data_IF_758687354754
#
_entry.id   IF_758687354754
#
_cell.length_a   1.000
_cell.length_b   1.000
_cell.length_c   1.000
_cell.angle_alpha   90.00
_cell.angle_beta   90.00
_cell.angle_gamma   90.00
#
_symmetry.space_group_name_H-M   'P 1'
#
loop_
_entity.id
_entity.type
_entity.pdbx_description
1 polymer ?
#
# COMPACT_ATOMS: atom_id res chain seq x y z
N UNK A 1 -50.11 5.48 44.14
CA UNK A 1 -49.74 6.06 44.27
C UNK A 1 -49.05 6.25 42.72
N UNK A 2 -49.06 7.04 41.89
CA UNK A 2 -49.46 6.82 39.97
C UNK A 2 -47.52 7.37 39.69
N UNK A 3 -47.03 6.74 39.28
CA UNK A 3 -45.59 7.80 38.26
C UNK A 3 -46.08 8.09 36.93
N UNK A 4 -46.22 8.93 36.20
CA UNK A 4 -45.96 9.41 35.60
C UNK A 4 -45.40 9.18 33.94
N UNK A 5 -46.37 8.87 33.16
CA UNK A 5 -45.72 8.70 31.77
C UNK A 5 -45.22 9.73 30.85
N UNK A 6 -43.78 9.73 30.73
CA UNK A 6 -42.75 10.42 29.58
C UNK A 6 -43.32 10.18 28.41
N UNK A 7 -44.02 10.75 27.80
CA UNK A 7 -44.13 10.84 26.06
C UNK A 7 -43.06 11.56 25.87
N UNK A 8 -42.20 10.77 24.94
CA UNK A 8 -41.10 11.22 24.15
C UNK A 8 -41.89 11.67 22.67
N UNK A 9 -41.87 12.77 22.26
CA UNK A 9 -42.63 13.30 20.81
C UNK A 9 -41.48 13.44 19.45
N UNK A 10 -41.81 12.25 18.93
CA UNK A 10 -40.62 12.56 17.60
C UNK A 10 -41.17 13.31 16.26
N UNK A 11 -40.40 14.07 16.42
CA UNK A 11 -40.64 15.25 15.12
C UNK A 11 -39.91 14.58 13.72
N UNK A 12 -40.86 13.80 12.76
CA UNK A 12 -40.33 13.94 11.59
C UNK A 12 -39.75 15.14 11.19
N UNK A 13 -38.84 15.06 10.64
CA UNK A 13 -38.14 16.15 9.76
C UNK A 13 -38.04 15.87 8.44
N UNK A 14 -39.29 16.16 7.67
CA UNK A 14 -38.99 15.96 5.87
C UNK A 14 -37.93 16.67 5.41
N UNK A 15 -36.89 15.65 5.04
CA UNK A 15 -35.58 15.52 4.21
C UNK A 15 -36.91 15.90 2.60
N UNK A 16 -36.22 17.21 2.13
CA UNK A 16 -36.27 17.66 0.59
C UNK A 16 -35.67 16.92 0.05
N UNK A 17 -35.52 16.22 -0.95
CA UNK A 17 -34.64 15.81 -2.16
C UNK A 17 -34.33 17.02 -3.15
N UNK A 18 -33.04 17.07 -2.92
CA UNK A 18 -32.85 17.68 -3.92
C UNK A 18 -32.38 16.81 -4.92
N UNK A 19 -32.67 16.70 -6.33
CA UNK A 19 -31.96 15.94 -7.58
C UNK A 19 -31.03 16.90 -7.92
N UNK A 20 -29.53 16.23 -7.37
CA UNK A 20 -28.36 16.79 -8.07
C UNK A 20 -28.26 15.93 -9.63
N UNK A 21 -28.79 16.91 -10.95
CA UNK A 21 -28.08 16.34 -12.26
C UNK A 21 -26.86 16.01 -12.29
N UNK A 22 -26.41 14.87 -12.71
CA UNK A 22 -25.10 14.39 -13.22
C UNK A 22 -24.48 15.07 -14.05
N UNK A 23 -23.83 16.09 -14.00
CA UNK A 23 -23.26 17.02 -14.75
C UNK A 23 -21.67 15.86 -15.21
N UNK A 24 -21.31 15.25 -16.21
CA UNK A 24 -20.63 14.29 -17.04
C UNK A 24 -19.49 15.25 -17.49
N UNK A 25 -18.52 15.24 -16.43
CA UNK A 25 -17.16 16.20 -16.62
C UNK A 25 -16.68 15.33 -17.82
N UNK A 26 -16.66 15.45 -18.71
CA UNK A 26 -15.67 14.92 -20.00
C UNK A 26 -14.03 15.13 -19.71
N UNK A 27 -13.28 14.68 -18.97
CA UNK A 27 -11.89 14.45 -18.77
C UNK A 27 -11.18 14.67 -19.77
N UNK A 28 -10.40 15.69 -20.15
CA UNK A 28 -9.45 16.05 -21.41
C UNK A 28 -8.00 14.89 -20.50
N UNK A 29 -7.94 14.29 -20.11
CA UNK A 29 -7.15 13.38 -19.89
C UNK A 29 -5.89 13.87 -20.72
N UNK A 30 -4.68 14.99 -20.50
CA UNK A 30 -3.53 15.63 -21.19
C UNK A 30 -2.56 14.54 -20.33
N UNK A 31 -2.38 13.13 -21.08
CA UNK A 31 -1.42 12.48 -21.49
C UNK A 31 0.03 12.75 -21.69
N UNK A 32 1.14 12.69 -21.38
CA UNK A 32 2.07 13.20 -21.96
C UNK A 32 2.34 11.30 -21.76
N UNK A 33 2.47 10.77 -22.53
CA UNK A 33 2.59 9.43 -23.19
C UNK A 33 4.24 9.75 -23.65
N UNK A 34 5.14 9.29 -22.66
CA UNK A 34 6.62 8.68 -23.01
C UNK A 34 6.55 7.48 -23.00
N UNK A 35 6.95 6.71 -24.20
CA UNK A 35 6.87 5.25 -25.16
C UNK A 35 7.30 4.73 -23.97
N UNK A 36 8.28 5.07 -22.62
CA UNK A 36 9.04 4.10 -21.63
C UNK A 36 7.93 3.44 -20.84
N UNK A 37 6.51 4.24 -20.32
CA UNK A 37 5.76 3.49 -19.70
C UNK A 37 4.86 2.70 -20.01
N UNK A 38 4.70 2.21 -21.51
CA UNK A 38 3.87 1.39 -21.89
C UNK A 38 4.04 -0.20 -21.86
N UNK A 39 5.04 -0.64 -21.97
CA UNK A 39 6.04 -1.57 -21.52
C UNK A 39 5.82 -2.23 -20.22
N UNK A 40 5.60 -1.02 -19.13
CA UNK A 40 5.41 -1.85 -17.79
C UNK A 40 4.32 -2.08 -17.11
N UNK A 41 2.91 -1.09 -17.54
CA UNK A 41 1.94 -1.12 -17.44
C UNK A 41 1.23 -2.54 -17.67
N UNK A 42 2.06 -3.61 -18.84
CA UNK A 42 1.23 -4.98 -18.92
C UNK A 42 1.92 -5.81 -18.24
N UNK A 43 2.83 -5.92 -17.43
CA UNK A 43 4.17 -6.40 -16.51
C UNK A 43 3.36 -6.80 -15.66
N UNK A 44 2.91 -7.73 -14.85
CA UNK A 44 2.52 -7.88 -12.93
C UNK A 44 3.18 -7.81 -12.71
N UNK A 45 3.68 -6.90 -11.12
CA UNK A 45 4.87 -6.56 -10.55
C UNK A 45 4.88 -7.98 -9.27
N UNK A 46 3.30 -8.76 -9.19
CA UNK A 46 3.28 -9.58 -7.97
C UNK A 46 4.44 -10.84 -7.82
N UNK A 47 5.08 -11.33 -9.03
CA UNK A 47 5.84 -12.24 -9.13
C UNK A 47 7.22 -11.73 -8.62
N UNK A 48 7.69 -10.76 -8.77
CA UNK A 48 8.70 -10.18 -8.81
C UNK A 48 8.90 -9.30 -7.24
N UNK A 49 7.90 -9.19 -6.93
CA UNK A 49 7.77 -8.54 -5.28
C UNK A 49 7.84 -9.67 -4.50
N UNK A 50 7.03 -10.95 -4.85
CA UNK A 50 7.04 -12.02 -3.99
C UNK A 50 8.42 -12.93 -3.98
N UNK A 51 9.51 -12.51 -5.03
CA UNK A 51 10.81 -13.33 -4.76
C UNK A 51 11.37 -12.85 -3.15
N UNK A 52 11.87 -14.28 -3.07
CA UNK A 52 12.41 -14.01 -1.22
C UNK A 52 13.80 -12.94 -1.41
N UNK A 53 14.59 -13.14 -2.34
CA UNK A 53 15.46 -12.19 -2.09
C UNK A 53 15.41 -10.69 -2.25
N UNK A 54 13.74 -9.95 -2.89
CA UNK A 54 13.31 -9.23 -2.73
C UNK A 54 12.61 -8.79 -1.44
N UNK A 55 11.92 -9.69 -0.92
CA UNK A 55 11.28 -9.34 0.35
C UNK A 55 12.35 -9.62 1.67
N UNK A 56 13.91 -9.94 1.29
CA UNK A 56 14.75 -9.51 2.05
C UNK A 56 15.20 -8.32 2.24
N UNK A 57 15.45 -7.88 0.97
CA UNK A 57 16.34 -6.41 0.56
C UNK A 57 14.87 -5.45 1.28
N UNK A 58 13.96 -5.77 0.83
CA UNK A 58 12.73 -4.84 1.67
C UNK A 58 12.67 -4.46 2.75
N UNK A 59 12.97 -5.49 3.74
CA UNK A 59 12.86 -5.79 5.30
C UNK A 59 13.94 -5.02 5.66
N UNK A 60 15.34 -5.49 5.21
CA UNK A 60 16.45 -4.84 5.41
C UNK A 60 16.48 -3.09 5.59
N UNK A 61 16.15 -2.88 4.14
CA UNK A 61 15.91 -1.05 4.32
C UNK A 61 14.57 -0.58 4.96
N UNK A 62 13.88 -1.29 5.03
CA UNK A 62 12.64 -0.80 5.73
C UNK A 62 13.26 -0.57 7.43
N UNK A 63 14.27 -0.98 8.17
CA UNK A 63 14.69 -0.57 9.73
C UNK A 63 13.54 -1.58 10.47
N UNK A 64 14.47 -1.40 12.05
CA UNK A 64 13.31 -1.69 12.72
C UNK A 64 14.03 -1.16 14.15
N UNK A 65 12.96 0.17 14.24
CA UNK A 65 12.73 0.99 15.42
C UNK A 65 11.69 0.40 16.50
N UNK A 66 11.70 -0.17 17.50
CA UNK A 66 11.22 -1.09 18.43
C UNK A 66 10.43 0.31 18.95
N UNK A 67 10.91 1.69 19.20
CA UNK A 67 9.80 2.39 19.33
C UNK A 67 8.24 2.25 18.70
N UNK A 68 8.81 2.50 17.81
CA UNK A 68 7.84 3.13 16.05
C UNK A 68 6.96 1.96 15.84
N UNK A 69 7.67 0.47 16.27
CA UNK A 69 7.03 -0.20 15.80
C UNK A 69 5.70 -0.85 16.75
N UNK A 70 6.14 -0.92 18.00
CA UNK A 70 5.46 -1.10 19.65
C UNK A 70 5.10 0.51 20.31
N UNK A 71 5.01 1.39 19.44
CA UNK A 71 4.91 2.76 19.90
C UNK A 71 3.02 2.84 20.38
N UNK A 72 2.45 3.34 21.03
CA UNK A 72 1.17 3.57 21.59
C UNK A 72 0.17 3.35 20.66
N UNK A 73 -0.37 2.92 19.98
CA UNK A 73 -1.33 3.20 19.21
C UNK A 73 -2.18 3.86 20.40
N UNK A 74 -3.52 4.34 20.31
CA UNK A 74 -4.46 5.13 20.97
C UNK A 74 -4.90 3.86 22.07
N UNK A 75 -4.13 3.39 22.89
CA UNK A 75 -4.57 2.60 24.12
C UNK A 75 -4.65 3.12 25.67
N UNK A 76 -5.26 2.96 26.27
CA UNK A 76 -5.75 3.87 27.16
C UNK A 76 -4.49 3.48 28.30
N UNK A 77 -4.07 4.15 28.74
CA UNK A 77 -2.74 4.06 29.45
C UNK A 77 -2.90 3.02 30.76
N UNK A 78 -2.26 2.06 30.97
CA UNK A 78 -2.56 0.82 31.72
C UNK A 78 -1.46 1.11 33.24
N UNK A 79 -1.77 1.05 34.28
CA UNK A 79 -0.85 0.60 35.31
C UNK A 79 0.30 -0.22 34.77
N UNK A 80 1.56 -0.08 34.78
CA UNK A 80 2.84 -1.05 34.80
C UNK A 80 2.44 -2.40 35.36
N UNK A 81 2.73 -3.55 34.78
CA UNK A 81 2.70 -4.76 35.93
C UNK A 81 3.60 -5.66 36.03
N UNK A 82 4.15 -5.98 36.79
CA UNK A 82 5.12 -6.39 37.59
C UNK A 82 4.98 -7.75 37.36
N UNK A 83 5.78 -8.82 36.73
CA UNK A 83 5.76 -10.17 36.76
C UNK A 83 7.08 -10.28 37.00
N UNK A 84 7.31 -11.73 38.03
CA UNK A 84 8.59 -12.69 37.98
C UNK A 84 8.66 -13.57 37.07
N UNK A 85 9.24 -13.65 36.35
CA UNK A 85 9.51 -15.31 35.43
C UNK A 85 10.88 -15.49 35.99
N UNK A 86 10.94 -16.54 35.05
CA UNK A 86 12.10 -17.38 35.04
C UNK A 86 13.03 -16.91 33.75
N UNK A 87 13.83 -17.37 33.52
CA UNK A 87 14.92 -16.95 32.24
C UNK A 87 14.00 -17.65 31.15
N UNK A 88 13.89 -19.17 31.11
CA UNK A 88 13.10 -19.46 29.97
C UNK A 88 11.77 -18.69 29.47
N UNK A 89 10.71 -18.53 30.84
CA UNK A 89 9.79 -17.35 30.21
C UNK A 89 10.02 -16.51 29.68
N UNK A 90 11.38 -15.32 30.42
CA UNK A 90 11.31 -14.05 29.77
C UNK A 90 11.92 -14.67 28.46
N UNK A 91 12.65 -15.49 27.97
CA UNK A 91 13.19 -15.86 26.50
C UNK A 91 12.21 -15.77 25.23
N UNK A 92 10.88 -16.24 26.13
CA UNK A 92 9.93 -17.08 25.19
C UNK A 92 8.69 -15.46 25.27
N UNK A 93 8.74 -14.58 26.02
CA UNK A 93 8.28 -13.52 26.31
C UNK A 93 8.68 -12.83 25.24
N UNK A 94 10.13 -12.52 25.45
CA UNK A 94 10.59 -11.48 24.33
C UNK A 94 10.42 -12.15 22.71
N UNK A 95 10.84 -13.19 22.39
CA UNK A 95 10.53 -14.21 21.34
C UNK A 95 9.25 -14.30 20.62
N UNK A 96 8.12 -13.76 21.56
CA UNK A 96 6.58 -13.94 21.44
C UNK A 96 6.51 -12.28 21.32
N UNK A 97 6.93 -11.27 21.86
CA UNK A 97 6.87 -10.16 21.26
C UNK A 97 7.79 -9.53 19.55
N UNK A 98 9.19 -10.07 19.48
CA UNK A 98 9.55 -10.21 18.45
C UNK A 98 8.56 -10.57 17.49
N UNK A 99 8.12 -11.79 17.49
CA UNK A 99 7.00 -12.49 16.41
C UNK A 99 5.86 -11.27 16.46
N UNK A 100 5.09 -10.99 17.18
CA UNK A 100 3.91 -9.73 17.06
C UNK A 100 4.66 -8.62 16.20
N UNK A 101 5.35 -8.34 16.41
CA UNK A 101 6.33 -7.06 15.85
C UNK A 101 6.68 -7.43 14.37
N UNK A 102 7.28 -8.58 14.28
CA UNK A 102 7.18 -8.53 12.91
C UNK A 102 5.74 -8.86 11.56
N UNK A 103 4.71 -9.49 12.57
CA UNK A 103 3.87 -9.94 12.40
C UNK A 103 3.18 -8.04 11.58
N UNK A 104 3.11 -7.39 12.50
CA UNK A 104 3.14 -5.85 12.32
C UNK A 104 3.62 -4.89 11.40
N UNK A 105 4.96 -5.39 11.15
CA UNK A 105 5.95 -4.79 9.98
C UNK A 105 5.71 -5.58 8.68
N UNK A 106 4.54 -6.67 8.78
CA UNK A 106 4.22 -7.35 7.43
C UNK A 106 3.33 -6.37 6.67
N UNK A 107 4.49 -6.60 4.93
CA UNK A 107 4.35 -5.71 4.15
C UNK A 107 2.98 -5.71 3.09
N UNK A 108 2.08 -5.14 3.28
CA UNK A 108 1.22 -5.66 1.67
C UNK A 108 1.53 -5.69 0.49
N UNK A 109 0.88 -6.63 -0.40
CA UNK A 109 1.80 -6.99 -1.33
C UNK A 109 1.34 -5.92 -2.53
N UNK A 110 2.32 -5.55 -3.26
CA UNK A 110 2.39 -5.11 -4.74
C UNK A 110 1.20 -5.65 -5.43
N UNK A 111 0.81 -5.39 -6.34
CA UNK A 111 -0.44 -6.31 -7.17
C UNK A 111 -0.84 -5.07 -8.10
N UNK A 112 -1.37 -5.95 -9.38
CA UNK A 112 -1.71 -5.03 -10.63
C UNK A 112 -2.99 -4.97 -9.77
N UNK A 113 -3.83 -3.72 -10.57
CA UNK A 113 -5.29 -3.58 -10.27
C UNK A 113 -6.18 -5.05 -11.03
N UNK A 114 -7.08 -5.37 -10.42
CA UNK A 114 -8.09 -6.40 -10.45
C UNK A 114 -8.77 -6.04 -12.01
N UNK A 115 -9.17 -6.85 -13.07
CA UNK A 115 -9.49 -6.54 -14.24
C UNK A 115 -11.15 -6.76 -14.01
N UNK A 116 -12.31 -6.35 -14.39
CA UNK A 116 -13.59 -6.45 -14.16
C UNK A 116 -13.67 -7.51 -14.62
N UNK A 117 -15.07 -8.10 -13.85
CA UNK A 117 -15.48 -9.16 -14.13
C UNK A 117 -16.69 -8.57 -15.64
N UNK A 118 -17.12 -9.55 -16.51
CA UNK A 118 -17.83 -9.24 -17.29
C UNK A 118 -18.32 -10.79 -17.70
N UNK A 119 -18.08 -11.91 -16.68
CA UNK A 119 -18.38 -13.10 -18.03
C UNK A 119 -19.77 -13.35 -17.65
N UNK A 120 -20.38 -13.40 -18.72
CA UNK A 120 -21.84 -14.18 -19.04
C UNK A 120 -22.29 -15.28 -18.76
N UNK A 121 -22.85 -16.10 -18.45
CA UNK A 121 -22.91 -17.42 -17.87
C UNK A 121 -24.51 -18.40 -18.95
N UNK A 122 -25.63 -17.41 -18.61
CA UNK A 122 -26.28 -17.90 -19.58
C UNK A 122 -27.49 -16.16 -19.78
N UNK A 123 -28.26 -16.81 -20.68
CA UNK A 123 -29.20 -16.13 -20.83
C UNK A 123 -30.53 -16.61 -21.26
N UNK A 124 -31.62 -16.51 -20.60
CA UNK A 124 -32.94 -16.93 -20.29
C UNK A 124 -34.23 -16.53 -20.75
N UNK A 125 -34.51 -15.55 -21.90
CA UNK A 125 -35.51 -14.53 -22.19
C UNK A 125 -36.90 -14.91 -21.66
N UNK A 126 -36.91 -15.93 -21.56
CA UNK A 126 -38.26 -16.59 -20.86
C UNK A 126 -38.65 -15.83 -19.49
N UNK A 127 -37.37 -14.98 -18.81
CA UNK A 127 -37.61 -14.54 -17.60
C UNK A 127 -37.92 -12.80 -17.90
N UNK A 128 -37.64 -12.80 -18.89
CA UNK A 128 -38.01 -11.26 -19.30
C UNK A 128 -38.95 -10.74 -19.09
N UNK A 129 -39.05 -9.68 -18.26
CA UNK A 129 -40.58 -8.85 -18.13
C UNK A 129 -41.28 -9.34 -16.57
N UNK A 130 -40.47 -10.51 -16.07
CA UNK A 130 -41.62 -11.10 -14.77
C UNK A 130 -41.47 -9.98 -13.45
N UNK A 131 -40.24 -9.31 -12.96
CA UNK A 131 -40.00 -8.67 -12.42
C UNK A 131 -38.29 -7.57 -12.89
N UNK A 132 -38.88 -6.62 -11.83
CA UNK A 132 -37.88 -5.69 -12.40
C UNK A 132 -36.79 -5.43 -11.63
N UNK A 133 -36.84 -6.50 -10.06
CA UNK A 133 -35.58 -6.72 -9.66
C UNK A 133 -34.43 -7.62 -9.89
N UNK A 134 -33.24 -7.15 -9.69
CA UNK A 134 -32.04 -7.89 -9.77
C UNK A 134 -31.99 -8.69 -8.48
N UNK A 135 -31.86 -10.07 -8.32
CA UNK A 135 -30.92 -10.90 -7.45
C UNK A 135 -29.69 -11.45 -7.64
N UNK A 136 -29.28 -11.26 -6.53
CA UNK A 136 -28.21 -11.48 -6.24
C UNK A 136 -27.94 -13.06 -5.30
N UNK A 137 -27.33 -14.50 -6.26
CA UNK A 137 -27.06 -15.09 -5.52
C UNK A 137 -25.25 -15.58 -4.78
N UNK A 138 -25.19 -15.91 -3.58
CA UNK A 138 -23.83 -15.67 -3.32
C UNK A 138 -23.69 -17.37 -2.83
N UNK A 139 -22.81 -18.16 -2.87
CA UNK A 139 -22.11 -19.40 -1.94
C UNK A 139 -22.15 -19.16 -0.31
N UNK A 140 -22.67 -19.84 0.53
CA UNK A 140 -22.57 -19.39 1.87
C UNK A 140 -21.73 -20.37 2.77
N UNK A 141 -20.91 -21.25 2.05
CA UNK A 141 -20.42 -22.26 2.93
C UNK A 141 -19.20 -22.10 3.24
N UNK A 142 -19.41 -22.46 4.87
CA UNK A 142 -18.10 -21.99 5.47
C UNK A 142 -16.32 -22.46 5.60
N UNK A 143 -15.78 -21.72 5.20
CA UNK A 143 -14.54 -22.42 4.95
C UNK A 143 -13.82 -21.60 3.51
N UNK A 144 -14.78 -21.11 2.91
CA UNK A 144 -14.39 -20.70 1.59
C UNK A 144 -14.09 -19.32 1.46
N UNK A 145 -12.76 -18.96 1.45
CA UNK A 145 -12.43 -17.72 0.89
C UNK A 145 -13.00 -16.89 0.32
N UNK A 146 -13.55 -15.37 0.53
CA UNK A 146 -14.25 -14.55 0.30
C UNK A 146 -13.82 -14.20 -1.67
N UNK A 147 -12.56 -14.29 -1.38
CA UNK A 147 -12.25 -14.17 -3.07
C UNK A 147 -12.58 -15.57 -4.27
N UNK A 148 -13.03 -17.01 -3.69
CA UNK A 148 -13.27 -18.08 -4.24
C UNK A 148 -14.74 -18.03 -3.99
N UNK A 149 -15.19 -17.52 -3.28
CA UNK A 149 -17.15 -17.29 -2.94
C UNK A 149 -17.52 -17.43 -4.64
N UNK A 150 -18.33 -18.49 -4.93
CA UNK A 150 -19.13 -18.13 -6.30
C UNK A 150 -20.01 -17.29 -5.90
N UNK A 151 -20.65 -16.17 -6.73
CA UNK A 151 -21.33 -15.29 -6.51
C UNK A 151 -21.94 -14.71 -7.64
N UNK A 152 -23.25 -14.83 -8.18
CA UNK A 152 -23.66 -14.81 -9.56
C UNK A 152 -24.79 -13.51 -9.07
N UNK A 153 -25.48 -12.52 -10.49
CA UNK A 153 -26.38 -12.20 -10.70
C UNK A 153 -27.14 -12.19 -11.54
N UNK A 154 -28.70 -12.44 -11.51
CA UNK A 154 -29.65 -12.82 -12.39
C UNK A 154 -30.45 -11.29 -12.63
N UNK A 155 -30.34 -10.99 -13.68
CA UNK A 155 -30.54 -9.14 -14.35
C UNK A 155 -31.96 -9.48 -14.43
N UNK A 156 -33.17 -8.38 -14.62
CA UNK A 156 -34.19 -8.06 -15.03
C UNK A 156 -34.42 -8.87 -16.02
N UNK A 157 -33.60 -8.62 -17.34
CA UNK A 157 -33.49 -8.63 -18.68
C UNK A 157 -33.29 -10.63 -18.62
N UNK A 158 -33.34 -11.11 -17.63
CA UNK A 158 -33.41 -12.87 -17.99
C UNK A 158 -31.49 -13.28 -18.22
N UNK A 159 -30.54 -12.46 -17.87
CA UNK A 159 -29.47 -12.44 -18.56
C UNK A 159 -28.51 -12.89 -16.76
N UNK A 160 -27.92 -14.21 -16.80
CA UNK A 160 -27.34 -14.60 -15.94
C UNK A 160 -25.51 -14.45 -15.73
N UNK A 161 -25.28 -13.69 -15.03
CA UNK A 161 -23.74 -13.05 -15.32
C UNK A 161 -23.21 -13.50 -13.64
N UNK A 162 -21.83 -13.70 -13.78
CA UNK A 162 -20.80 -13.60 -12.55
C UNK A 162 -21.09 -11.78 -11.84
N UNK A 163 -21.43 -11.88 -10.89
CA UNK A 163 -21.48 -10.46 -10.04
C UNK A 163 -20.09 -9.64 -10.45
N UNK A 164 -20.02 -8.43 -10.50
CA UNK A 164 -19.40 -7.39 -10.60
C UNK A 164 -17.90 -7.06 -8.74
N UNK A 165 -17.02 -6.62 -8.90
CA UNK A 165 -16.33 -6.73 -7.76
C UNK A 165 -17.21 -6.09 -6.83
N UNK A 166 -17.82 -4.75 -7.29
CA UNK A 166 -18.43 -4.11 -6.13
C UNK A 166 -19.76 -5.09 -5.27
N UNK A 167 -20.15 -5.71 -6.21
CA UNK A 167 -21.51 -6.57 -5.88
C UNK A 167 -21.14 -7.63 -5.07
N UNK A 168 -19.97 -8.08 -5.21
CA UNK A 168 -19.31 -9.09 -4.22
C UNK A 168 -18.62 -8.94 -3.19
N UNK A 169 -17.70 -7.48 -3.20
CA UNK A 169 -17.50 -6.82 -2.19
C UNK A 169 -18.63 -6.79 -1.15
N UNK A 170 -19.48 -6.20 -1.61
CA UNK A 170 -20.99 -5.79 -0.86
C UNK A 170 -21.37 -6.82 -0.13
N UNK A 171 -21.69 -7.61 -0.46
CA UNK A 171 -22.35 -9.36 -0.28
C UNK A 171 -21.65 -10.25 0.31
N UNK A 172 -20.15 -10.08 0.30
CA UNK A 172 -19.01 -10.73 1.31
C UNK A 172 -19.40 -9.87 2.83
N UNK A 173 -19.31 -8.20 2.43
CA UNK A 173 -19.10 -7.46 3.84
C UNK A 173 -20.62 -7.94 4.28
N UNK A 174 -22.13 -8.30 3.75
CA UNK A 174 -23.02 -8.28 4.52
C UNK A 174 -22.99 -9.80 5.54
N UNK A 175 -22.54 -11.31 4.33
CA UNK A 175 -22.29 -12.12 4.92
C UNK A 175 -21.30 -12.53 5.82
N UNK A 176 -19.90 -12.06 5.35
CA UNK A 176 -18.64 -12.23 6.15
C UNK A 176 -18.11 -11.30 6.12
N UNK A 177 -18.64 -10.21 7.43
CA UNK A 177 -17.95 -9.05 7.71
C UNK A 177 -16.23 -9.37 7.92
N UNK A 178 -15.43 -8.34 7.41
CA UNK A 178 -14.37 -8.43 7.72
C UNK A 178 -14.07 -7.15 9.05
N UNK A 179 -13.71 -7.21 9.99
CA UNK A 179 -13.36 -6.22 11.34
C UNK A 179 -12.90 -5.51 10.66
N UNK A 180 -12.99 -4.01 10.69
CA UNK A 180 -12.45 -2.28 10.95
C UNK A 180 -12.98 -1.99 9.44
N UNK A 181 -13.31 -2.76 8.32
CA UNK A 181 -14.07 -2.49 7.17
C UNK A 181 -15.15 -1.63 7.30
N UNK A 182 -15.91 -0.98 6.42
CA UNK A 182 -16.87 0.14 6.08
C UNK A 182 -17.42 -0.54 5.74
N UNK A 183 -18.80 -0.29 5.49
CA UNK A 183 -19.54 -0.82 4.19
C UNK A 183 -19.98 0.21 2.89
N UNK A 184 -19.35 1.08 3.38
CA UNK A 184 -19.31 2.09 2.69
C UNK A 184 -18.05 3.32 2.68
N UNK A 185 -17.17 3.19 1.30
CA UNK A 185 -15.86 4.37 1.30
C UNK A 185 -16.05 5.18 2.42
N UNK A 186 -15.11 5.24 3.22
CA UNK A 186 -14.80 6.53 4.24
C UNK A 186 -14.87 7.86 3.16
N UNK A 187 -15.14 8.59 3.58
CA UNK A 187 -14.87 9.79 3.04
C UNK A 187 -13.85 10.28 2.83
N UNK A 188 -12.69 9.84 4.22
CA UNK A 188 -11.23 10.25 3.76
C UNK A 188 -10.06 10.24 2.43
N UNK A 189 -10.83 9.05 1.82
CA UNK A 189 -10.52 8.35 0.47
C UNK A 189 -11.06 9.47 -0.87
N UNK A 190 -11.79 10.48 -0.48
CA UNK A 190 -12.30 11.05 -1.53
C UNK A 190 -11.12 11.98 -1.58
N UNK A 191 -10.77 12.74 -3.16
CA UNK A 191 -9.73 13.25 -3.68
C UNK A 191 -9.57 15.12 -2.65
N UNK A 192 -10.54 15.38 -2.53
CA UNK A 192 -10.19 16.65 -1.45
C UNK A 192 -9.70 16.67 -0.04
N UNK A 193 -10.10 15.46 0.58
CA UNK A 193 -9.79 14.76 1.81
C UNK A 193 -9.07 14.52 2.27
N UNK A 194 -8.57 13.68 0.99
CA UNK A 194 -7.26 12.94 0.97
C UNK A 194 -6.09 13.92 0.79
N UNK A 195 -6.47 14.77 -0.31
CA UNK A 195 -4.94 15.84 -0.18
C UNK A 195 -4.44 16.94 1.07
N UNK A 196 -6.18 16.61 1.76
CA UNK A 196 -5.67 17.43 3.45
C UNK A 196 -5.15 16.90 3.88
N UNK A 197 -5.59 15.86 3.74
CA UNK A 197 -4.74 14.67 5.09
C UNK A 197 -3.00 14.39 4.44
N UNK A 198 -2.45 14.22 3.24
CA UNK A 198 -0.97 14.27 2.45
C UNK A 198 -0.57 15.45 3.27
N UNK A 199 -1.38 16.95 3.08
CA UNK A 199 -0.54 18.02 3.64
C UNK A 199 -0.62 18.13 4.56
N UNK A 200 -1.08 17.55 5.63
CA UNK A 200 -0.60 16.96 6.69
C UNK A 200 -0.01 16.03 7.18
N UNK A 201 0.75 15.45 6.40
CA UNK A 201 1.46 14.31 6.74
C UNK A 201 1.15 13.23 7.40
N UNK A 202 -0.26 12.69 7.33
CA UNK A 202 -0.71 11.57 7.95
C UNK A 202 -0.87 10.10 7.22
N UNK A 203 0.14 9.81 6.42
CA UNK A 203 0.66 9.19 5.69
C UNK A 203 0.26 7.71 5.87
N UNK A 204 1.22 7.10 7.18
CA UNK A 204 0.71 6.14 7.56
C UNK A 204 -0.57 5.59 8.27
N UNK A 205 -1.35 6.33 8.55
CA UNK A 205 -2.92 6.40 8.77
C UNK A 205 -3.89 6.41 7.68
N UNK A 206 -3.45 6.98 6.61
CA UNK A 206 -4.04 7.12 5.31
C UNK A 206 -3.98 5.72 4.61
N UNK A 207 -2.14 4.91 5.07
CA UNK A 207 -2.58 4.11 3.98
C UNK A 207 -2.81 2.29 4.93
N UNK A 208 -2.76 2.87 6.02
CA UNK A 208 -3.19 1.76 7.21
C UNK A 208 -4.65 1.74 7.09
N UNK A 209 -5.29 2.46 7.04
CA UNK A 209 -6.70 2.68 6.99
C UNK A 209 -7.49 1.80 4.99
N UNK A 210 -6.69 2.25 4.18
CA UNK A 210 -6.64 1.83 2.72
C UNK A 210 -6.37 0.06 3.13
N UNK A 211 -5.38 -0.30 3.78
CA UNK A 211 -5.15 -1.82 4.20
C UNK A 211 -5.97 -2.35 4.98
N UNK A 212 -7.13 -1.47 5.92
CA UNK A 212 -8.23 -2.20 5.76
C UNK A 212 -9.53 -2.39 5.55
N UNK A 213 -9.91 -1.00 4.45
CA UNK A 213 -11.01 -0.96 3.80
C UNK A 213 -10.69 -1.64 2.24
N UNK A 214 -9.38 -1.81 1.80
CA UNK A 214 -9.51 -2.27 0.33
C UNK A 214 -8.79 -3.71 0.54
N UNK A 215 -8.61 -4.67 -0.57
CA UNK A 215 -7.87 -5.32 -1.15
C UNK A 215 -6.85 -4.60 -2.09
N UNK A 216 -5.63 -5.54 -2.07
CA UNK A 216 -4.32 -4.72 -2.43
C UNK A 216 -4.58 -4.56 -3.94
N UNK A 217 -5.27 -5.37 -4.71
CA UNK A 217 -5.42 -5.70 -6.24
C UNK A 217 -6.95 -4.59 -6.91
N UNK A 218 -7.36 -3.81 -5.63
CA UNK A 218 -8.41 -2.85 -5.45
C UNK A 218 -7.68 -1.96 -6.59
N UNK A 219 -8.57 -0.91 -7.21
CA UNK A 219 -8.33 -0.06 -7.96
C UNK A 219 -7.91 1.06 -7.13
N UNK A 220 -8.89 1.50 -6.54
CA UNK A 220 -8.95 2.39 -5.13
C UNK A 220 -7.98 2.47 -4.43
N UNK A 221 -7.60 1.29 -3.81
CA UNK A 221 -6.36 0.68 -3.10
C UNK A 221 -5.08 1.26 -3.50
N UNK A 222 -4.64 1.09 -4.85
CA UNK A 222 -4.01 1.17 -5.90
C UNK A 222 -3.53 3.08 -5.93
N UNK A 223 -4.73 3.46 -6.15
CA UNK A 223 -5.11 4.95 -6.05
C UNK A 223 -4.51 5.78 -5.33
N UNK A 224 -5.01 5.30 -4.05
CA UNK A 224 -4.45 6.13 -2.93
C UNK A 224 -3.62 5.36 -2.21
N UNK A 225 -2.92 4.92 -2.73
CA UNK A 225 -1.57 3.87 -2.36
C UNK A 225 -0.29 4.94 -3.35
N UNK A 226 -0.56 4.87 -4.43
CA UNK A 226 0.13 5.80 -5.27
C UNK A 226 0.44 7.63 -5.13
N UNK A 227 -0.85 7.68 -5.10
CA UNK A 227 -0.85 9.04 -4.53
C UNK A 227 -0.32 9.76 -3.39
N UNK A 228 -0.42 8.66 -2.37
CA UNK A 228 -0.07 8.87 -0.86
C UNK A 228 1.80 8.72 -1.54
N UNK A 229 2.28 7.85 -1.95
CA UNK A 229 4.03 7.96 -2.38
C UNK A 229 3.82 8.99 -3.24
N UNK A 230 3.57 9.24 -3.95
CA UNK A 230 3.73 10.76 -5.11
C UNK A 230 4.14 11.92 -4.01
N UNK A 231 2.86 11.88 -3.00
CA UNK A 231 3.00 12.93 -1.90
C UNK A 231 4.20 12.99 -1.00
N UNK A 232 4.40 11.73 -0.77
CA UNK A 232 6.01 11.89 0.28
C UNK A 232 7.11 11.92 -0.66
N UNK A 233 7.43 11.62 -1.57
CA UNK A 233 8.40 11.82 -2.87
C UNK A 233 8.45 13.52 -3.45
N UNK A 234 7.17 13.96 -3.31
CA UNK A 234 7.46 15.41 -3.62
C UNK A 234 7.82 16.69 -2.08
N UNK A 235 7.37 15.87 -1.20
CA UNK A 235 7.32 16.03 0.20
C UNK A 235 9.04 15.58 0.86
N UNK A 236 9.54 14.97 0.18
CA UNK A 236 10.92 14.03 0.76
C UNK A 236 11.01 13.68 1.80
N UNK A 237 9.62 13.13 2.54
CA UNK A 237 9.03 12.86 3.78
C UNK A 237 9.57 11.45 3.99
N UNK A 238 10.54 10.92 3.51
CA UNK A 238 10.87 9.28 3.42
C UNK A 238 10.75 8.27 5.46
N UNK A 239 11.14 9.25 5.88
CA UNK A 239 11.24 8.48 7.39
C UNK A 239 10.11 8.62 7.82
N UNK A 240 9.48 9.05 7.39
CA UNK A 240 7.25 8.80 8.19
C UNK A 240 7.47 7.79 8.05
N UNK A 241 7.62 6.93 6.94
CA UNK A 241 7.51 5.35 6.94
C UNK A 241 8.05 4.23 7.10
N UNK A 242 9.78 5.12 7.58
CA UNK A 242 10.69 4.19 8.02
C UNK A 242 10.06 3.27 9.27
N UNK A 243 10.75 2.04 9.22
CA UNK A 243 10.13 0.78 10.76
C UNK A 243 8.62 1.15 10.72
N UNK A 244 8.19 1.13 9.36
CA UNK A 244 5.95 0.93 9.26
C UNK A 244 6.27 -0.45 8.20
N UNK A 245 5.13 -1.25 8.07
CA UNK A 245 4.92 -1.84 7.26
C UNK A 245 4.82 -1.43 5.82
N UNK A 246 4.55 0.15 5.32
CA UNK A 246 4.33 0.41 4.10
C UNK A 246 5.88 1.13 3.71
N UNK A 247 6.60 1.03 4.23
CA UNK A 247 8.07 1.57 3.81
C UNK A 247 8.45 0.55 2.67
N UNK A 248 8.71 -0.95 2.76
CA UNK A 248 9.02 -1.72 1.51
C UNK A 248 8.71 -1.58 0.14
N UNK A 249 6.96 -1.61 0.64
CA UNK A 249 5.58 -1.56 -0.87
C UNK A 249 6.03 0.12 -1.37
N UNK A 250 6.38 1.13 -0.40
CA UNK A 250 7.00 2.24 -1.16
C UNK A 250 8.09 2.25 -2.27
N UNK A 251 9.15 1.89 -1.27
CA UNK A 251 10.76 1.73 -1.84
C UNK A 251 10.50 0.65 -3.21
N UNK A 252 9.48 -0.11 -2.98
CA UNK A 252 9.57 -1.23 -4.44
C UNK A 252 8.46 0.00 -5.59
N UNK A 253 7.80 0.56 -5.57
CA UNK A 253 7.15 1.15 -6.25
C UNK A 253 7.85 2.53 -6.68
N UNK A 254 8.72 2.74 -6.10
CA UNK A 254 9.83 3.71 -7.03
C UNK A 254 10.63 2.99 -7.45
N UNK A 255 11.20 1.47 -7.46
CA UNK A 255 11.61 1.00 -8.05
C UNK A 255 10.97 0.56 -9.38
N UNK A 256 9.95 0.40 -8.75
CA UNK A 256 9.08 -0.62 -10.14
C UNK A 256 9.17 0.66 -11.03
N UNK A 257 8.61 2.16 -10.64
CA UNK A 257 8.38 3.04 -11.88
C UNK A 257 10.02 3.81 -12.26
N UNK A 258 10.72 3.33 -11.54
CA UNK A 258 12.39 3.99 -11.79
C UNK A 258 12.36 5.70 -11.42
N UNK A 259 11.84 5.65 -10.33
CA UNK A 259 11.85 7.17 -9.38
C UNK A 259 12.62 7.07 -8.20
N UNK A 260 13.71 6.09 -8.07
CA UNK A 260 14.58 5.94 -6.90
C UNK A 260 15.70 7.44 -6.57
N UNK A 261 16.13 8.49 -7.76
CA UNK A 261 16.74 9.11 -7.23
C UNK A 261 16.54 9.97 -5.99
N UNK A 262 15.69 10.36 -5.74
CA UNK A 262 15.38 11.18 -4.32
C UNK A 262 15.24 10.36 -3.05
N UNK A 263 14.61 9.11 -3.43
CA UNK A 263 15.22 8.28 -2.13
C UNK A 263 16.54 7.76 -1.64
N UNK A 264 17.45 7.56 -3.09
CA UNK A 264 18.66 7.21 -2.71
C UNK A 264 19.45 8.52 -2.20
N UNK A 265 19.11 9.79 -2.77
CA UNK A 265 20.00 10.86 -1.89
C UNK A 265 19.50 11.00 -0.24
N UNK A 266 17.99 10.85 0.08
CA UNK A 266 17.93 10.90 1.71
C UNK A 266 18.52 9.80 2.02
N UNK A 267 18.83 8.27 1.98
CA UNK A 267 19.42 7.39 2.60
C UNK A 267 20.92 7.55 2.29
N UNK A 268 21.25 8.13 1.07
CA UNK A 268 22.81 8.84 1.26
C UNK A 268 22.72 9.97 2.98
N UNK A 269 22.30 10.84 2.34
CA UNK A 269 22.54 12.18 3.65
C UNK A 269 22.03 11.46 4.68
N UNK A 270 21.15 10.51 5.22
CA UNK A 270 21.22 10.03 6.44
C UNK A 270 22.30 9.15 6.53
N UNK A 271 23.33 8.50 6.05
CA UNK A 271 24.38 7.52 6.16
C UNK A 271 23.69 6.21 6.41
N UNK A 272 22.92 6.01 5.33
CA UNK A 272 21.88 4.91 5.18
C UNK A 272 22.50 3.95 4.03
N UNK A 273 24.20 3.78 3.48
CA UNK A 273 24.71 3.40 2.60
C UNK A 273 24.41 2.33 2.21
N UNK A 274 24.58 1.03 3.33
CA UNK A 274 24.04 -0.16 3.02
C UNK A 274 22.52 -0.45 2.66
N UNK A 275 21.69 0.53 3.09
CA UNK A 275 19.83 0.82 2.54
C UNK A 275 20.24 1.18 0.76
N UNK A 276 20.94 2.23 0.31
CA UNK A 276 21.19 2.91 -0.27
C UNK A 276 21.72 1.50 -1.56
N UNK A 277 22.67 0.81 -0.86
CA UNK A 277 23.19 -0.23 -2.13
C UNK A 277 21.65 -1.53 -2.13
N UNK A 278 21.50 -1.70 -0.98
CA UNK A 278 20.45 -2.54 -1.47
C UNK A 278 18.73 -2.23 -2.21
N UNK A 279 19.06 -0.87 -2.56
CA UNK A 279 17.81 -0.34 -3.39
C UNK A 279 18.33 -0.23 -4.91
N UNK A 280 20.40 -0.23 -5.13
CA UNK A 280 20.44 -0.32 -6.06
C UNK A 280 20.24 -2.30 -6.63
N UNK A 281 20.67 -2.61 -5.79
CA UNK A 281 20.47 -4.38 -5.87
C UNK A 281 18.69 -4.67 -6.29
N UNK A 282 18.30 -4.17 -5.79
CA UNK A 282 16.35 -4.26 -5.55
C UNK A 282 15.87 -3.60 -7.62
N UNK A 283 16.89 -2.69 -7.41
CA UNK A 283 16.45 -1.44 -9.10
C UNK A 283 16.86 -2.99 -10.36
N UNK A 284 18.13 -3.48 -10.22
CA UNK A 284 19.07 -4.49 -11.03
C UNK A 284 18.35 -5.66 -11.09
N UNK A 285 17.44 -6.36 -9.44
CA UNK A 285 16.98 -7.39 -10.03
C UNK A 285 15.33 -6.97 -10.85
N UNK A 286 14.51 -5.94 -10.13
CA UNK A 286 13.41 -5.77 -11.16
C UNK A 286 13.52 -5.18 -12.56
N UNK A 287 14.31 -4.67 -12.75
CA UNK A 287 14.62 -4.59 -14.24
C UNK A 287 16.47 -4.93 -14.77
N UNK A 288 16.24 -6.18 -14.97
CA UNK A 288 17.38 -6.89 -15.39
C UNK A 288 18.04 -6.68 -16.64
N UNK A 289 17.43 -5.84 -17.88
CA UNK A 289 18.08 -5.62 -19.14
C UNK A 289 18.55 -4.09 -18.75
N UNK A 290 18.08 -3.18 -17.44
CA UNK A 290 18.94 -2.02 -17.35
C UNK A 290 20.59 -2.22 -17.73
N UNK A 291 21.46 -0.91 -18.00
CA UNK A 291 22.51 -1.11 -18.40
C UNK A 291 23.07 -1.18 -16.78
N UNK A 292 23.12 -0.91 -15.91
CA UNK A 292 23.51 -1.12 -14.65
C UNK A 292 23.44 -2.21 -14.27
N UNK A 293 22.35 -3.33 -14.29
CA UNK A 293 22.18 -4.29 -14.29
C UNK A 293 23.30 -5.76 -15.08
N UNK A 294 23.47 -4.97 -16.51
CA UNK A 294 24.46 -6.11 -17.30
C UNK A 294 25.92 -5.33 -16.98
N UNK A 295 26.00 -3.72 -16.51
CA UNK A 295 27.60 -3.50 -15.48
C UNK A 295 27.84 -4.31 -14.12
N UNK A 296 27.21 -4.38 -12.88
CA UNK A 296 27.39 -5.03 -11.98
C UNK A 296 27.74 -6.43 -12.61
N UNK A 297 26.72 -7.19 -13.66
CA UNK A 297 27.30 -8.81 -13.52
C UNK A 297 28.68 -8.84 -13.81
N UNK A 298 29.10 -7.98 -14.84
CA UNK A 298 30.81 -7.89 -14.94
C UNK A 298 31.76 -7.82 -14.02
N UNK A 299 31.35 -6.55 -13.18
CA UNK A 299 32.10 -5.55 -12.14
C UNK A 299 31.59 -6.47 -11.15
N UNK A 300 32.48 -7.10 -10.40
CA UNK A 300 32.63 -7.83 -8.95
C UNK A 300 32.89 -6.73 -8.20
N UNK A 301 32.37 -5.35 -8.03
CA UNK A 301 32.74 -4.27 -7.43
C UNK A 301 31.91 -4.39 -5.82
N UNK A 302 33.33 -5.06 -4.71
CA UNK A 302 33.11 -5.39 -3.70
C UNK A 302 32.55 -4.08 -2.88
N UNK A 303 32.79 -3.05 -3.00
CA UNK A 303 32.48 -1.72 -2.65
C UNK A 303 31.35 -1.04 -2.74
N UNK A 304 30.07 -0.69 -1.95
CA UNK A 304 29.33 0.05 -2.01
C UNK A 304 28.70 1.20 -2.57
N UNK A 305 30.01 2.07 -2.11
CA UNK A 305 30.06 3.57 -2.95
C UNK A 305 30.41 3.17 -4.65
N UNK A 306 31.14 2.27 -4.86
CA UNK A 306 31.38 2.54 -6.30
C UNK A 306 30.32 1.84 -7.38
N UNK A 307 29.15 1.26 -6.68
CA UNK A 307 28.17 0.65 -6.67
C UNK A 307 26.68 1.76 -7.37
N UNK A 308 27.18 2.73 -6.21
CA UNK A 308 26.10 3.87 -6.01
C UNK A 308 26.45 5.10 -7.07
N UNK A 309 28.43 5.21 -7.41
CA UNK A 309 28.58 6.01 -8.42
C UNK A 309 28.46 5.14 -9.93
N UNK A 310 28.64 4.06 -9.61
CA UNK A 310 28.15 3.39 -11.42
C UNK A 310 26.45 3.57 -11.68
N UNK A 311 25.95 3.54 -10.65
CA UNK A 311 24.15 3.97 -10.82
C UNK A 311 24.34 5.58 -11.03
N UNK A 312 24.76 6.37 -10.49
CA UNK A 312 24.47 7.85 -10.99
C UNK A 312 25.20 8.39 -12.19
N UNK A 313 25.94 7.63 -12.78
CA UNK A 313 26.69 7.73 -14.02
C UNK A 313 25.70 7.26 -15.22
N UNK A 314 25.06 6.30 -14.93
CA UNK A 314 24.47 5.01 -16.07
C UNK A 314 23.31 5.47 -16.17
N UNK A 315 22.15 5.30 -14.78
CA UNK A 315 20.53 5.47 -15.27
C UNK A 315 19.86 7.01 -14.55
N UNK A 316 20.68 7.50 -13.37
CA UNK A 316 20.39 8.13 -12.81
C UNK A 316 19.68 9.56 -13.39
N UNK A 317 18.54 9.88 -13.22
CA UNK A 317 18.13 11.23 -13.98
C UNK A 317 18.58 12.70 -13.08
N UNK A 318 18.72 12.32 -11.84
CA UNK A 318 19.35 13.22 -11.76
C UNK A 318 20.83 13.34 -10.74
N UNK A 319 21.64 13.40 -11.51
CA UNK A 319 23.21 12.80 -11.75
C UNK A 319 23.68 13.89 -10.54
N UNK A 320 23.80 15.19 -10.87
CA UNK A 320 24.88 16.06 -10.43
C UNK A 320 24.28 16.17 -8.72
N UNK A 321 22.45 16.06 -8.50
CA UNK A 321 22.43 15.83 -7.01
C UNK A 321 23.00 14.82 -6.23
N UNK A 322 22.70 13.52 -6.86
CA UNK A 322 23.30 12.68 -6.10
C UNK A 322 24.67 12.27 -6.43
N UNK A 323 25.54 12.99 -7.61
CA UNK A 323 27.12 13.41 -7.18
C UNK A 323 27.36 14.20 -6.06
N UNK A 324 26.32 15.25 -5.76
CA UNK A 324 26.53 15.50 -4.61
C UNK A 324 26.59 15.38 -3.42
N UNK A 325 25.52 14.50 -2.96
CA UNK A 325 25.17 13.47 -1.77
C UNK A 325 26.41 12.37 -1.80
N UNK A 326 27.05 12.28 -2.51
CA UNK A 326 27.95 11.03 -2.37
C UNK A 326 29.01 11.48 -2.18
N UNK A 327 29.31 12.40 -2.74
CA UNK A 327 30.40 13.25 -2.18
C UNK A 327 30.89 14.36 -0.93
N UNK A 328 29.44 14.56 -0.53
CA UNK A 328 29.02 14.93 0.81
C UNK A 328 29.27 13.73 1.75
N UNK A 329 29.00 12.70 1.85
CA UNK A 329 29.07 11.57 2.58
C UNK A 329 30.73 10.73 2.62
N UNK A 330 31.39 10.73 1.24
CA UNK A 330 32.34 10.99 1.21
C UNK A 330 33.67 11.19 2.32
N UNK A 331 33.36 13.18 2.09
CA UNK A 331 33.78 13.76 2.94
C UNK A 331 33.92 13.59 4.69
N UNK A 332 32.07 13.37 5.02
CA UNK A 332 32.29 13.39 6.37
C UNK A 332 32.62 12.19 6.85
N UNK A 333 33.19 11.15 6.33
CA UNK A 333 33.30 9.75 6.23
C UNK A 333 35.05 10.07 6.65
N UNK A 334 35.47 10.55 5.68
CA UNK A 334 37.12 10.90 5.49
C UNK A 334 37.70 12.01 6.82
N UNK A 335 36.51 12.95 7.24
CA UNK A 335 36.60 13.75 8.53
C UNK A 335 36.31 12.66 9.44
N UNK A 336 35.31 12.17 9.63
CA UNK A 336 35.05 10.95 11.34
C UNK A 336 36.65 10.11 11.18
N UNK A 337 37.18 10.07 9.82
CA UNK A 337 38.27 8.93 10.06
C UNK A 337 39.53 9.63 10.52
N UNK A 338 39.65 10.79 9.97
CA UNK A 338 40.46 11.58 10.97
C UNK A 338 40.68 12.21 12.42
N UNK A 339 39.70 12.07 12.69
CA UNK A 339 39.26 12.88 13.88
C UNK A 339 39.39 11.69 15.24
N UNK A 340 39.41 10.60 14.84
CA UNK A 340 39.66 9.40 15.82
C UNK A 340 40.99 8.59 15.50
N UNK A 341 41.98 9.18 14.62
CA UNK A 341 43.19 9.01 14.69
C UNK A 341 44.13 9.78 14.82
#
# INVERSE_FOLDING_TARGET
MAAPAMRTSFALRRFIRRSHAIRTALYCTGSSNTPENSTQASRDPLPVFMKEEVQTLLRNMTGFDIVRVAGPQKVPLRKPRYKLLTDEELEQYQQSAENRMKYRMQMAPFMKAREPIKEVLSLDPELQGLENNKYIFTDITFGVKDRQRFVVVREPDGTLRKASWEERDRINQIYSPVEGRQFRNPPMFEEENLEALLKNHKYVHVLDMACVQFEPDNPEYIRVTHRTFEAIDSAHSYEDLRSTRHFGSMAFYYVWYKKIDYLLMDMINRELVTDAGDLVRLYCITHPDSAIAQQLKTDTASDLISVLKTFCSVEASHKGQLELAIQGYEEKTRSKATANS
#
